data_IF_622690216122
#
_entry.id   IF_622690216122
#
_cell.length_a   1.000
_cell.length_b   1.000
_cell.length_c   1.000
_cell.angle_alpha   90.00
_cell.angle_beta   90.00
_cell.angle_gamma   90.00
#
_symmetry.space_group_name_H-M   'P 1'
#
loop_
_entity.id
_entity.type
_entity.pdbx_description
1 polymer ?
#
# COMPACT_ATOMS: atom_id res chain seq x y z
N UNK A 1 -6.09 -17.20 18.43
CA UNK A 1 -6.59 -18.55 18.68
C UNK A 1 -6.43 -18.85 19.77
N UNK A 2 -6.94 -19.48 20.38
CA UNK A 2 -6.86 -20.16 21.80
C UNK A 2 -6.35 -21.18 21.70
N UNK A 3 -4.90 -21.84 22.42
CA UNK A 3 -4.46 -23.58 22.87
C UNK A 3 -5.06 -24.04 23.38
N UNK A 4 -5.98 -25.14 23.38
CA UNK A 4 -6.38 -25.79 24.24
C UNK A 4 -5.47 -27.17 24.73
N UNK A 5 -4.17 -27.76 23.71
CA UNK A 5 -3.59 -28.65 24.64
C UNK A 5 -2.47 -28.02 23.55
N UNK A 6 -1.26 -28.68 24.26
CA UNK A 6 0.28 -28.47 24.14
C UNK A 6 0.63 -28.71 22.49
N UNK A 7 0.26 -30.05 22.38
CA UNK A 7 0.65 -30.71 20.98
C UNK A 7 -0.40 -29.65 19.76
N UNK A 8 -1.32 -28.49 19.98
CA UNK A 8 -1.58 -27.77 19.05
C UNK A 8 -0.62 -26.86 18.68
N UNK A 9 0.44 -26.58 19.88
CA UNK A 9 1.21 -25.09 19.58
C UNK A 9 2.20 -25.19 18.29
N UNK A 10 2.75 -26.31 17.94
CA UNK A 10 3.51 -26.24 16.33
C UNK A 10 2.82 -25.88 15.16
N UNK A 11 1.56 -26.26 15.09
CA UNK A 11 0.63 -26.21 14.17
C UNK A 11 -0.27 -24.76 13.95
N UNK A 12 -0.37 -24.33 15.19
CA UNK A 12 -1.30 -22.66 15.38
C UNK A 12 -0.34 -22.35 15.37
N UNK A 13 0.77 -22.39 15.69
CA UNK A 13 2.23 -21.21 15.50
C UNK A 13 2.48 -21.22 14.33
N UNK A 14 2.36 -22.25 13.33
CA UNK A 14 2.93 -21.68 11.81
C UNK A 14 1.96 -21.39 11.15
N UNK A 15 0.87 -21.28 11.21
CA UNK A 15 -0.28 -20.54 10.83
C UNK A 15 -0.66 -19.30 10.88
N UNK A 16 -0.34 -18.96 12.78
CA UNK A 16 -0.12 -17.69 13.10
C UNK A 16 0.88 -17.00 12.25
N UNK A 17 1.67 -17.10 12.15
CA UNK A 17 2.85 -16.66 11.29
C UNK A 17 2.44 -16.37 10.15
N UNK A 18 2.06 -17.28 9.36
CA UNK A 18 2.18 -16.99 7.93
C UNK A 18 0.70 -16.36 7.76
N UNK A 19 -0.06 -16.26 8.64
CA UNK A 19 -0.97 -15.43 8.74
C UNK A 19 -0.29 -13.97 8.83
N UNK A 20 0.42 -14.15 9.76
CA UNK A 20 0.66 -12.38 10.61
C UNK A 20 1.49 -12.01 9.00
N UNK A 21 2.40 -12.83 8.52
CA UNK A 21 3.42 -12.58 7.22
C UNK A 21 2.32 -11.97 6.43
N UNK A 22 1.24 -13.32 6.00
CA UNK A 22 0.84 -12.50 4.14
C UNK A 22 -0.24 -11.39 4.44
N UNK A 23 -0.60 -11.30 5.63
CA UNK A 23 -1.80 -10.24 6.00
C UNK A 23 -1.05 -8.64 5.97
N UNK A 24 0.44 -8.68 6.23
CA UNK A 24 1.36 -8.00 6.78
C UNK A 24 0.87 -7.04 8.36
N UNK A 25 0.46 -8.19 9.20
CA UNK A 25 -0.33 -8.00 10.62
C UNK A 25 -0.21 -8.78 11.86
N UNK A 26 -0.60 -8.38 12.58
CA UNK A 26 -0.61 -9.43 13.72
C UNK A 26 -1.76 -10.35 14.30
N UNK A 27 -1.09 -11.71 14.68
CA UNK A 27 -1.75 -12.48 15.04
C UNK A 27 -1.41 -12.94 16.31
N UNK A 28 -2.61 -13.67 17.03
CA UNK A 28 -2.35 -13.85 18.56
C UNK A 28 -2.86 -14.75 18.86
N UNK A 29 -1.51 -15.27 19.64
CA UNK A 29 -1.93 -17.06 20.41
C UNK A 29 -2.60 -16.69 21.99
N UNK A 30 -3.32 -16.93 21.99
CA UNK A 30 -3.61 -17.26 23.51
C UNK A 30 -3.44 -18.31 24.37
N UNK A 31 -2.49 -18.73 25.30
CA UNK A 31 -2.04 -20.08 25.64
C UNK A 31 -2.46 -20.28 27.44
N UNK A 32 -3.09 -20.37 27.96
CA UNK A 32 -3.32 -20.55 29.34
C UNK A 32 -2.11 -21.41 30.83
N UNK A 33 -2.28 -21.11 31.95
CA UNK A 33 -0.68 -21.75 31.94
C UNK A 33 -0.92 -23.02 32.39
N UNK A 34 -1.76 -23.75 32.79
CA UNK A 34 -2.23 -25.14 32.91
C UNK A 34 -1.58 -25.73 31.38
N UNK A 35 -1.82 -25.46 30.12
CA UNK A 35 -0.88 -26.15 28.90
C UNK A 35 0.11 -25.37 28.83
N UNK A 36 0.41 -24.60 28.78
CA UNK A 36 1.56 -24.02 28.88
C UNK A 36 2.49 -24.80 29.52
N UNK A 37 2.39 -25.41 31.06
CA UNK A 37 3.44 -26.62 32.08
C UNK A 37 2.68 -27.98 31.29
N UNK A 38 2.31 -28.51 30.07
CA UNK A 38 1.83 -29.52 29.94
C UNK A 38 3.37 -30.14 29.09
N UNK A 39 3.68 -31.76 29.31
CA UNK A 39 4.84 -32.07 28.94
C UNK A 39 4.21 -32.50 27.62
N UNK A 40 5.30 -31.89 26.21
CA UNK A 40 5.05 -32.27 24.79
C UNK A 40 6.52 -33.26 24.93
N UNK A 41 5.53 -34.77 24.48
CA UNK A 41 6.42 -35.76 24.04
C UNK A 41 7.15 -35.20 22.90
N UNK A 42 8.36 -34.76 21.70
CA UNK A 42 8.85 -34.69 21.31
C UNK A 42 9.33 -35.20 19.90
N UNK A 43 8.28 -35.92 19.20
CA UNK A 43 7.58 -35.98 17.85
C UNK A 43 7.62 -35.12 16.87
N UNK A 44 7.59 -33.55 17.30
CA UNK A 44 7.32 -32.75 16.27
C UNK A 44 8.46 -32.17 15.56
N UNK A 45 8.79 -33.09 14.60
CA UNK A 45 10.02 -32.56 13.31
C UNK A 45 9.18 -30.96 13.20
N UNK A 46 10.32 -29.92 13.41
CA UNK A 46 10.35 -28.88 12.99
C UNK A 46 10.57 -28.45 11.70
N UNK A 47 9.07 -28.56 10.92
CA UNK A 47 8.57 -28.21 9.74
C UNK A 47 9.52 -27.02 9.30
N UNK A 48 10.55 -27.56 8.34
CA UNK A 48 10.99 -25.56 8.16
C UNK A 48 9.86 -24.98 7.69
N UNK A 49 10.00 -23.49 8.07
CA UNK A 49 8.33 -22.70 7.59
C UNK A 49 8.98 -21.60 6.49
N UNK A 50 8.41 -22.17 5.59
CA UNK A 50 8.27 -21.14 3.93
C UNK A 50 7.18 -20.26 4.27
N UNK A 51 7.99 -18.69 4.77
CA UNK A 51 6.72 -17.74 4.44
C UNK A 51 6.74 -17.18 3.64
N UNK A 52 5.57 -16.93 2.49
CA UNK A 52 5.22 -16.31 1.52
C UNK A 52 4.57 -15.15 2.01
N UNK A 53 4.65 -13.92 0.94
CA UNK A 53 4.51 -13.02 0.86
C UNK A 53 3.21 -13.21 -0.72
N UNK A 54 1.90 -12.63 -0.77
CA UNK A 54 1.44 -12.73 -2.13
C UNK A 54 1.96 -11.28 -2.88
N UNK A 55 2.17 -11.77 -3.80
CA UNK A 55 2.17 -10.53 -4.83
C UNK A 55 0.81 -10.00 -5.71
N UNK A 56 0.23 -9.39 -5.46
CA UNK A 56 -0.79 -8.82 -5.82
C UNK A 56 -0.93 -7.46 -6.64
N UNK A 57 -1.42 -8.04 -8.06
CA UNK A 57 -1.93 -7.04 -8.99
C UNK A 57 -3.11 -6.91 -9.35
N UNK A 58 -3.77 -5.70 -9.82
CA UNK A 58 -4.99 -5.42 -10.55
C UNK A 58 -4.97 -5.98 -11.39
N UNK A 59 -6.38 -6.42 -11.62
CA UNK A 59 -7.06 -7.19 -13.06
C UNK A 59 -6.54 -5.96 -14.46
N UNK A 60 -6.60 -6.85 -15.68
CA UNK A 60 -6.29 -6.13 -16.72
C UNK A 60 -7.15 -5.20 -17.18
N UNK A 61 -8.46 -5.19 -16.98
CA UNK A 61 -9.43 -3.53 -17.53
C UNK A 61 -9.21 -3.20 -16.48
N UNK A 62 -8.82 -3.30 -14.92
CA UNK A 62 -8.97 -2.16 -13.64
C UNK A 62 -7.41 -1.49 -14.60
N UNK A 63 -6.78 -1.94 -14.64
CA UNK A 63 -5.33 -1.49 -15.20
C UNK A 63 -5.66 -0.26 -16.31
N UNK A 64 -6.53 -0.77 -17.46
CA UNK A 64 -6.82 -0.10 -18.38
C UNK A 64 -7.72 0.89 -18.17
N UNK A 65 -8.33 0.81 -17.39
CA UNK A 65 -9.14 1.81 -17.16
C UNK A 65 -8.64 3.23 -15.84
N UNK A 66 -7.12 2.68 -15.28
CA UNK A 66 -6.58 3.65 -14.27
C UNK A 66 -5.94 4.31 -15.58
N UNK A 67 -5.15 3.51 -16.85
CA UNK A 67 -4.33 4.15 -17.74
C UNK A 67 -5.09 5.19 -18.56
N UNK A 68 -6.21 5.21 -18.75
CA UNK A 68 -7.17 5.38 -19.75
C UNK A 68 -7.30 6.77 -18.45
N UNK A 69 -7.63 6.97 -17.17
CA UNK A 69 -7.80 8.25 -16.31
C UNK A 69 -6.57 8.88 -16.75
N UNK A 70 -4.84 8.36 -16.03
CA UNK A 70 -3.83 8.74 -16.53
C UNK A 70 -4.27 9.84 -17.54
N UNK A 71 -4.00 8.75 -18.48
CA UNK A 71 -3.29 9.03 -20.13
C UNK A 71 -4.79 11.00 -19.93
N UNK A 72 -5.87 10.26 -19.89
CA UNK A 72 -6.32 11.49 -20.13
C UNK A 72 -6.44 13.04 -19.16
N UNK A 73 -5.67 13.05 -17.60
CA UNK A 73 -5.65 13.79 -16.97
C UNK A 73 -4.38 15.46 -17.41
N UNK A 74 -4.61 15.88 -16.77
CA UNK A 74 -3.77 16.91 -17.24
C UNK A 74 -2.80 17.19 -16.59
N UNK A 75 -3.00 17.39 -15.05
CA UNK A 75 -2.24 17.78 -13.71
C UNK A 75 -2.41 16.31 -12.34
N UNK A 76 -1.68 15.57 -12.73
CA UNK A 76 -1.80 13.93 -12.50
C UNK A 76 -0.98 14.79 -10.70
N UNK A 77 -1.61 14.20 -9.70
CA UNK A 77 -0.39 14.51 -8.36
C UNK A 77 -0.82 12.83 -7.22
N UNK A 78 0.63 12.53 -7.32
CA UNK A 78 0.73 10.92 -6.66
C UNK A 78 0.68 11.23 -5.19
N UNK A 79 -0.06 10.65 -4.53
CA UNK A 79 -0.09 10.88 -3.31
C UNK A 79 0.08 9.28 -2.46
N UNK A 80 1.61 9.49 -2.35
CA UNK A 80 2.81 7.90 -1.68
C UNK A 80 2.59 7.59 -0.16
N UNK A 81 2.20 6.35 0.07
CA UNK A 81 2.04 5.74 1.75
C UNK A 81 3.19 5.09 1.91
N UNK A 82 2.91 4.23 2.99
CA UNK A 82 3.82 3.51 3.48
C UNK A 82 3.83 2.32 2.02
N UNK A 83 2.71 2.20 1.69
CA UNK A 83 2.79 1.30 0.67
C UNK A 83 3.69 0.99 -0.41
N UNK A 84 3.98 1.97 -0.38
CA UNK A 84 5.42 2.66 -1.55
C UNK A 84 6.80 1.70 -1.35
N UNK A 85 6.75 1.05 -0.16
CA UNK A 85 8.13 0.21 0.31
C UNK A 85 8.20 -0.49 -0.70
N UNK A 86 9.92 -0.53 -1.23
CA UNK A 86 10.23 -1.08 -2.40
C UNK A 86 9.54 -0.89 -3.92
N UNK A 87 8.94 0.23 -3.84
CA UNK A 87 8.59 0.44 -5.20
C UNK A 87 9.41 1.97 -5.76
N UNK A 88 10.04 2.40 -5.44
CA UNK A 88 11.01 3.92 -5.00
C UNK A 88 11.67 4.28 -6.77
N UNK A 89 12.17 2.81 -7.71
CA UNK A 89 12.72 3.43 -8.37
C UNK A 89 11.25 3.48 -9.48
N UNK A 90 10.49 2.55 -9.44
CA UNK A 90 8.86 2.60 -10.47
C UNK A 90 8.33 4.00 -10.15
N UNK A 91 8.65 4.15 -8.72
CA UNK A 91 7.61 5.80 -8.44
C UNK A 91 8.90 6.51 -9.61
N UNK A 92 9.44 6.91 -9.44
CA UNK A 92 10.33 7.81 -10.19
C UNK A 92 10.34 7.76 -11.96
N UNK A 93 10.29 6.74 -12.58
CA UNK A 93 9.83 6.03 -13.64
C UNK A 93 8.00 7.22 -14.41
N UNK A 94 7.33 6.68 -13.28
CA UNK A 94 5.72 7.00 -13.04
C UNK A 94 5.50 8.47 -13.15
N UNK A 95 6.81 9.58 -11.80
CA UNK A 95 6.44 10.47 -11.95
C UNK A 95 6.73 11.40 -13.25
N UNK A 96 8.08 10.67 -13.81
CA UNK A 96 8.47 10.97 -15.08
C UNK A 96 7.53 10.96 -16.33
N UNK A 97 7.15 9.80 -16.35
CA UNK A 97 6.13 9.51 -17.46
C UNK A 97 4.91 10.70 -17.72
N UNK A 98 4.47 10.63 -16.04
CA UNK A 98 3.38 11.54 -16.13
C UNK A 98 3.71 12.84 -15.82
N UNK A 99 4.80 13.26 -15.79
CA UNK A 99 5.14 14.66 -15.46
C UNK A 99 4.34 15.13 -13.87
N UNK A 100 4.34 14.12 -13.37
CA UNK A 100 3.42 14.37 -11.79
C UNK A 100 4.23 14.26 -10.77
N UNK A 101 4.25 15.61 -9.91
CA UNK A 101 4.32 16.02 -8.26
C UNK A 101 4.33 14.79 -7.59
N UNK A 102 5.44 13.83 -6.39
CA UNK A 102 5.12 13.33 -5.45
C UNK A 102 4.57 14.36 -4.48
N UNK A 103 3.69 13.91 -3.49
CA UNK A 103 3.42 14.09 -2.63
C UNK A 103 3.50 13.14 -1.56
N UNK A 104 3.94 13.06 -0.52
CA UNK A 104 4.33 12.09 0.55
C UNK A 104 3.46 12.01 1.72
N UNK A 105 3.06 10.99 2.50
CA UNK A 105 2.63 11.09 3.88
C UNK A 105 4.35 10.70 4.50
N UNK A 106 3.46 11.09 6.17
CA UNK A 106 4.91 10.79 7.49
C UNK A 106 5.30 9.53 7.07
N UNK A 107 4.63 8.34 6.74
CA UNK A 107 5.11 7.07 6.72
C UNK A 107 5.67 6.74 5.58
N UNK A 108 5.22 7.18 4.38
CA UNK A 108 5.43 7.32 3.26
C UNK A 108 6.82 7.94 2.67
N UNK A 109 7.55 8.91 3.24
CA UNK A 109 8.80 10.02 3.65
C UNK A 109 9.83 8.67 3.22
N UNK A 110 10.27 7.81 4.12
CA UNK A 110 11.62 6.94 3.67
C UNK A 110 11.50 5.95 2.52
N UNK A 111 10.31 6.42 1.52
CA UNK A 111 10.09 5.22 0.63
C UNK A 111 10.56 6.31 -0.54
N UNK A 112 10.31 7.21 -0.63
CA UNK A 112 9.31 8.78 -1.76
C UNK A 112 10.61 9.93 -1.79
N UNK A 113 11.28 10.37 -0.41
CA UNK A 113 11.60 11.95 -0.86
C UNK A 113 13.07 11.20 -1.22
N UNK A 114 14.06 10.26 -1.04
CA UNK A 114 15.58 10.70 -1.51
C UNK A 114 15.42 10.56 -2.47
N UNK A 115 16.57 11.18 -2.99
CA UNK A 115 16.98 11.03 -4.25
C UNK A 115 16.02 10.99 -5.35
N UNK A 116 14.82 11.49 -5.79
CA UNK A 116 13.30 11.76 -5.93
C UNK A 116 13.21 13.14 -6.68
N UNK A 117 13.38 13.77 -7.77
CA UNK A 117 13.33 14.57 -8.58
C UNK A 117 11.80 15.72 -8.53
N UNK A 118 10.76 14.36 -8.55
CA UNK A 118 9.62 14.59 -8.31
C UNK A 118 9.17 15.07 -7.37
N UNK A 119 9.77 14.64 -6.21
CA UNK A 119 9.09 14.98 -4.56
C UNK A 119 9.04 16.18 -4.33
N UNK A 120 7.55 17.09 -3.57
CA UNK A 120 7.77 18.28 -3.09
C UNK A 120 7.31 18.09 -2.35
N UNK A 121 7.51 17.18 -1.05
CA UNK A 121 7.38 17.19 0.04
C UNK A 121 6.00 16.55 0.87
N UNK A 122 6.26 16.86 1.95
CA UNK A 122 4.86 16.30 2.85
C UNK A 122 3.58 16.79 2.80
N UNK A 123 2.46 15.97 3.36
CA UNK A 123 1.31 17.08 2.85
C UNK A 123 0.86 16.25 4.62
N UNK A 124 -0.52 17.42 5.22
CA UNK A 124 -0.77 16.71 6.26
C UNK A 124 -0.46 17.77 7.49
N UNK A 125 -0.88 17.82 8.75
CA UNK A 125 -0.72 18.67 9.83
C UNK A 125 0.77 19.58 10.02
N UNK A 126 1.84 18.72 10.18
CA UNK A 126 3.23 18.87 9.95
C UNK A 126 3.84 18.68 8.06
N UNK A 127 3.05 18.88 7.34
CA UNK A 127 3.30 19.04 6.09
C UNK A 127 3.52 20.11 5.57
N UNK A 128 3.96 20.35 4.13
CA UNK A 128 4.70 21.89 3.54
C UNK A 128 3.54 22.22 2.28
N UNK A 129 3.43 23.86 2.73
CA UNK A 129 2.65 24.30 1.73
C UNK A 129 2.39 23.78 0.27
N UNK A 130 3.86 23.32 -0.25
CA UNK A 130 3.89 22.64 -1.30
C UNK A 130 3.15 21.17 -1.98
N UNK A 131 3.42 20.14 -1.22
CA UNK A 131 2.68 19.09 -0.98
C UNK A 131 0.95 19.26 -0.88
N UNK A 132 0.40 20.20 -0.08
CA UNK A 132 -1.07 20.73 0.01
C UNK A 132 -1.19 21.43 -1.39
N UNK A 133 -0.33 22.30 -1.85
CA UNK A 133 -0.91 22.82 -3.23
C UNK A 133 -0.85 22.15 -4.57
N UNK A 134 -0.27 21.02 -4.37
CA UNK A 134 0.23 19.79 -5.62
C UNK A 134 -1.55 19.02 -5.58
N UNK A 135 -1.64 18.64 -4.28
CA UNK A 135 -2.99 18.02 -4.02
C UNK A 135 -3.89 18.82 -4.53
N UNK A 136 -3.88 20.05 -4.08
CA UNK A 136 -5.27 21.23 -3.91
C UNK A 136 -5.69 21.12 -6.02
N UNK A 137 -4.11 21.58 -6.61
CA UNK A 137 -4.28 22.16 -8.05
C UNK A 137 -4.20 21.27 -9.14
N UNK A 138 -5.01 19.58 -8.49
CA UNK A 138 -4.24 18.61 -9.45
C UNK A 138 -6.01 18.43 -10.09
N UNK A 139 -6.13 17.84 -11.28
CA UNK A 139 -7.33 17.44 -12.11
C UNK A 139 -7.51 16.16 -11.60
N UNK A 140 -5.92 15.10 -11.20
CA UNK A 140 -6.52 13.81 -10.75
C UNK A 140 -5.52 13.45 -9.37
N UNK A 141 -5.66 12.99 -8.22
CA UNK A 141 -5.23 12.53 -7.28
C UNK A 141 -5.24 11.00 -7.33
N UNK A 142 -3.88 10.47 -7.79
CA UNK A 142 -3.91 9.01 -7.54
C UNK A 142 -2.85 9.22 -6.20
N UNK A 143 -3.71 7.74 -5.27
CA UNK A 143 -3.31 7.39 -3.70
C UNK A 143 -2.36 6.01 -3.96
N UNK A 144 -1.59 5.84 -3.67
CA UNK A 144 -0.75 4.88 -3.53
C UNK A 144 -0.33 4.33 -2.67
N UNK A 145 -0.91 3.13 -1.76
CA UNK A 145 -0.67 2.66 -1.03
C UNK A 145 -0.58 3.50 0.59
N UNK A 146 -1.70 4.84 0.66
CA UNK A 146 -1.92 5.86 1.55
C UNK A 146 -3.07 5.62 2.40
N UNK A 147 -3.50 5.31 3.47
CA UNK A 147 -4.38 5.76 4.11
C UNK A 147 -4.28 7.25 4.71
N UNK A 148 -4.67 8.20 4.15
CA UNK A 148 -4.17 9.76 4.39
C UNK A 148 -5.72 10.19 5.29
N UNK A 149 -5.45 10.46 6.85
CA UNK A 149 -6.62 10.50 7.22
C UNK A 149 -7.22 12.02 7.96
N UNK A 150 -7.00 12.67 6.84
CA UNK A 150 -6.98 14.11 7.29
C UNK A 150 -8.18 14.69 5.61
N UNK A 151 -9.76 14.59 5.89
CA UNK A 151 -10.33 14.86 5.02
C UNK A 151 -10.30 16.71 3.99
N UNK A 152 -10.38 17.26 5.15
CA UNK A 152 -10.09 19.01 4.71
C UNK A 152 -8.45 18.90 3.62
N UNK A 153 -8.05 17.98 3.41
CA UNK A 153 -6.67 18.00 2.60
C UNK A 153 -6.88 17.25 1.33
N UNK A 154 -7.92 16.59 1.29
CA UNK A 154 -8.08 16.10 -0.45
C UNK A 154 -8.84 17.19 -1.41
N UNK A 155 -8.35 17.59 -2.65
CA UNK A 155 -8.85 17.89 -3.50
C UNK A 155 -10.56 17.87 -3.56
N UNK A 156 -11.22 19.02 -3.92
CA UNK A 156 -12.53 18.88 -4.08
C UNK A 156 -13.00 18.82 -5.44
N UNK A 157 -12.56 19.12 -6.33
CA UNK A 157 -13.02 19.22 -7.58
C UNK A 157 -12.23 18.02 -8.20
N UNK A 158 -11.13 17.48 -8.07
CA UNK A 158 -10.20 16.14 -9.12
C UNK A 158 -11.00 15.02 -8.88
N UNK A 159 -10.74 14.27 -9.76
CA UNK A 159 -10.78 12.75 -9.79
C UNK A 159 -10.31 11.86 -8.74
N UNK A 160 -10.30 11.42 -8.27
CA UNK A 160 -9.61 10.67 -7.27
C UNK A 160 -9.32 8.70 -7.35
N UNK A 161 -8.26 8.54 -7.82
CA UNK A 161 -7.72 7.16 -7.94
C UNK A 161 -6.90 6.62 -6.77
N UNK A 162 -7.32 5.41 -5.86
CA UNK A 162 -6.50 4.69 -5.03
C UNK A 162 -6.28 3.01 -5.10
N UNK A 163 -5.07 2.73 -4.53
CA UNK A 163 -4.25 1.62 -5.24
C UNK A 163 -3.96 1.25 -3.89
N UNK A 164 -4.08 0.11 -3.53
CA UNK A 164 -4.20 -0.12 -2.02
C UNK A 164 -4.28 -1.82 -2.19
N UNK A 165 -3.13 -2.31 -1.24
CA UNK A 165 -3.46 -4.40 -0.98
C UNK A 165 -4.57 -4.05 -0.24
N UNK A 166 -5.28 -3.69 0.59
CA UNK A 166 -6.27 -3.93 1.56
C UNK A 166 -7.55 -3.07 0.86
N UNK A 167 -8.02 -4.24 0.73
CA UNK A 167 -9.79 -3.65 -0.08
C UNK A 167 -10.28 -2.69 1.04
N UNK A 168 -10.05 -2.76 2.09
CA UNK A 168 -11.08 -2.35 3.12
C UNK A 168 -10.68 -0.78 3.08
N UNK A 169 -9.20 -0.33 3.02
CA UNK A 169 -9.23 0.71 2.67
C UNK A 169 -9.17 1.57 1.89
N UNK A 170 -10.43 1.29 0.63
CA UNK A 170 -10.23 1.63 -0.64
C UNK A 170 -11.38 2.44 -0.28
N UNK A 171 -11.60 3.78 -0.23
CA UNK A 171 -12.32 4.53 -0.19
C UNK A 171 -13.53 5.03 1.54
N UNK A 172 -12.16 5.32 2.21
CA UNK A 172 -12.44 4.45 3.83
C UNK A 172 -12.32 6.41 3.85
N UNK A 173 -11.78 7.18 3.18
CA UNK A 173 -11.37 8.65 3.73
C UNK A 173 -11.87 9.47 2.59
N UNK A 174 -11.78 9.12 1.37
CA UNK A 174 -12.57 9.69 0.68
C UNK A 174 -13.18 9.19 -0.21
N UNK A 175 -14.45 9.46 -1.15
CA UNK A 175 -15.01 9.13 -2.46
C UNK A 175 -14.30 8.90 -3.02
N UNK A 176 -13.74 7.74 -3.81
CA UNK A 176 -13.20 7.96 -4.93
C UNK A 176 -14.39 7.61 -6.59
N UNK A 177 -13.33 7.82 -7.68
CA UNK A 177 -13.90 7.58 -9.08
C UNK A 177 -13.19 6.18 -9.43
N UNK A 178 -12.32 5.65 -8.41
CA UNK A 178 -11.43 4.31 -8.93
C UNK A 178 -10.57 3.97 -7.91
N UNK A 179 -11.31 2.75 -7.46
CA UNK A 179 -10.55 1.96 -6.13
C UNK A 179 -9.65 0.29 -6.97
N UNK A 180 -8.43 0.45 -6.53
CA UNK A 180 -7.97 -1.06 -7.22
C UNK A 180 -7.49 -1.60 -6.26
N UNK A 181 -7.21 -2.90 -6.18
CA UNK A 181 -6.54 -3.77 -5.13
C UNK A 181 -5.27 -4.54 -5.48
N UNK A 182 -4.08 -3.90 -5.24
CA UNK A 182 -2.98 -4.63 -5.80
C UNK A 182 -2.01 -3.62 -4.86
N UNK A 183 -0.67 -4.10 -5.00
CA UNK A 183 0.43 -4.08 -4.53
C UNK A 183 1.35 -2.98 -5.48
N UNK A 184 1.45 -1.79 -5.14
CA UNK A 184 2.10 -0.82 -5.41
C UNK A 184 2.95 -0.92 -6.21
N UNK A 185 4.23 -1.36 -6.61
CA UNK A 185 5.64 -2.20 -7.13
C UNK A 185 4.53 -2.95 -8.44
N UNK A 186 3.97 -3.86 -8.36
CA UNK A 186 3.21 -4.85 -8.98
C UNK A 186 1.86 -3.78 -10.33
N UNK A 187 1.47 -3.10 -9.51
CA UNK A 187 0.64 -2.29 -9.94
C UNK A 187 1.24 -0.98 -11.21
N UNK A 188 2.23 -0.48 -10.79
CA UNK A 188 3.30 0.58 -11.28
C UNK A 188 3.96 0.21 -12.54
N UNK A 189 4.31 -1.33 -12.51
CA UNK A 189 5.11 -2.00 -12.98
C UNK A 189 4.36 -2.42 -14.20
N UNK A 190 2.95 -2.90 -14.09
CA UNK A 190 2.06 -3.18 -15.20
C UNK A 190 1.57 -1.57 -15.86
N UNK A 191 1.47 -0.92 -15.17
CA UNK A 191 0.58 0.65 -16.25
C UNK A 191 1.72 0.79 -16.74
N UNK A 192 3.24 1.08 -16.57
CA UNK A 192 4.02 2.10 -17.15
C UNK A 192 4.03 2.12 -18.82
N UNK A 193 3.61 0.15 -19.19
CA UNK A 193 3.52 0.47 -20.69
C UNK A 193 2.42 0.75 -21.29
N UNK A 194 1.46 1.07 -20.31
CA UNK A 194 0.04 1.59 -20.82
C UNK A 194 -0.24 3.13 -21.04
N UNK A 195 1.00 3.81 -20.19
CA UNK A 195 0.65 5.55 -19.99
C UNK A 195 1.77 6.17 -21.23
N UNK A 196 1.18 6.80 -21.33
CA UNK A 196 1.60 8.13 -22.12
C UNK A 196 2.42 9.06 -21.91
N UNK A 197 3.34 9.24 -22.62
CA UNK A 197 4.35 9.97 -22.02
C UNK A 197 4.12 11.63 -22.20
N UNK A 198 3.86 12.51 -20.47
CA UNK A 198 3.28 13.78 -21.03
C UNK A 198 4.30 14.68 -21.15
N UNK A 199 4.27 15.78 -21.56
CA UNK A 199 5.10 17.18 -22.26
C UNK A 199 4.95 17.83 -21.23
#
# INVERSE_FOLDING_TARGET
ELISSARQMPRVLHIAMQHAVSKQGVAVIALSGDVAMELVQDESRSHGMTLICPAVRPSEPDLQTLANMLNSAEKVTLLCGNGCAGAHDELIQLGERLKSPMVHSLRGKEHVEYDNPYDVGMTGLIGFPSGYRAIENCDLLLMLGCDFPYKDWYPQKAKIAQVDIRVERLGQRCRLDLGLVGDVLQTIQALLPMLETKS
#
